data_IF_517530565748
#
_entry.id   IF_517530565748
#
_cell.length_a   1.000
_cell.length_b   1.000
_cell.length_c   1.000
_cell.angle_alpha   90.00
_cell.angle_beta   90.00
_cell.angle_gamma   90.00
#
_symmetry.space_group_name_H-M   'P 1'
#
loop_
_entity.id
_entity.type
_entity.pdbx_description
1 polymer ?
#
# COMPACT_ATOMS: atom_id res chain seq x y z
N UNK A 1 27.71 -6.20 73.26
CA UNK A 1 27.47 -7.25 72.25
C UNK A 1 26.20 -6.58 72.36
N UNK A 2 25.35 -6.58 70.75
CA UNK A 2 25.53 -6.08 69.74
C UNK A 2 24.67 -5.77 68.86
N UNK A 3 24.96 -4.71 68.42
CA UNK A 3 23.64 -4.33 67.00
C UNK A 3 22.88 -5.28 66.34
N UNK A 4 21.92 -5.71 66.20
CA UNK A 4 21.02 -5.63 64.60
C UNK A 4 20.40 -5.28 64.25
N UNK A 5 20.62 -4.26 62.97
CA UNK A 5 19.59 -3.20 62.67
C UNK A 5 18.62 -4.38 60.90
N UNK A 6 17.72 -4.46 61.01
CA UNK A 6 17.77 -5.53 59.89
C UNK A 6 17.02 -4.21 58.86
N UNK A 7 18.26 -3.97 57.94
CA UNK A 7 18.06 -3.05 56.91
C UNK A 7 16.92 -3.98 55.73
N UNK A 8 15.37 -3.13 55.62
CA UNK A 8 14.97 -3.63 54.75
C UNK A 8 15.27 -2.83 53.27
N UNK A 9 15.79 -3.48 52.21
CA UNK A 9 16.72 -3.31 51.12
C UNK A 9 15.09 -3.10 50.35
N UNK A 10 14.59 -1.53 50.09
CA UNK A 10 13.88 -1.52 49.26
C UNK A 10 14.68 -1.33 47.61
N UNK A 11 14.50 -2.68 46.59
CA UNK A 11 14.44 -2.35 45.69
C UNK A 11 13.17 -1.31 45.16
N UNK A 12 13.88 -0.01 44.70
CA UNK A 12 13.65 0.64 43.50
C UNK A 12 14.10 -0.32 42.46
N UNK A 13 12.77 -1.01 41.54
CA UNK A 13 13.10 -0.86 40.19
C UNK A 13 13.25 0.32 39.36
N UNK A 14 14.25 0.74 39.26
CA UNK A 14 14.33 2.09 38.53
C UNK A 14 13.68 1.94 37.00
N UNK A 15 12.62 2.33 37.00
CA UNK A 15 11.71 2.42 35.36
C UNK A 15 12.59 3.55 35.20
N UNK A 16 12.77 3.22 33.45
CA UNK A 16 13.54 3.82 32.21
C UNK A 16 12.58 4.73 32.13
N UNK A 17 13.73 6.11 32.13
CA UNK A 17 12.44 7.11 31.88
C UNK A 17 12.01 7.52 30.11
N UNK A 18 10.55 6.97 30.39
CA UNK A 18 10.15 7.00 29.22
C UNK A 18 10.24 8.61 28.61
N UNK A 19 10.73 8.75 27.38
CA UNK A 19 10.28 10.21 26.80
C UNK A 19 9.45 10.86 26.98
N UNK A 20 9.18 12.10 27.17
CA UNK A 20 7.96 13.43 27.77
C UNK A 20 6.57 12.45 26.98
N UNK A 21 5.78 12.14 27.81
CA UNK A 21 4.68 11.21 27.44
C UNK A 21 3.92 12.85 26.81
N UNK A 22 3.02 12.40 25.91
CA UNK A 22 2.20 13.84 25.23
C UNK A 22 1.21 14.08 26.28
N UNK A 23 0.77 15.40 26.74
CA UNK A 23 -0.02 15.88 27.92
C UNK A 23 -1.81 15.64 27.66
N UNK A 24 -1.48 14.45 26.81
CA UNK A 24 -3.00 13.93 26.95
C UNK A 24 -3.61 12.45 27.55
N UNK A 25 -2.23 11.82 27.94
CA UNK A 25 -1.92 10.73 28.22
C UNK A 25 -1.19 10.85 30.32
N UNK A 26 -1.38 9.85 30.62
CA UNK A 26 -1.21 9.48 31.85
C UNK A 26 0.06 8.71 31.55
N UNK A 27 1.09 8.14 33.05
CA UNK A 27 1.30 6.99 33.35
C UNK A 27 1.08 6.07 33.76
N UNK A 28 -0.23 5.89 34.35
CA UNK A 28 -0.65 4.97 34.58
C UNK A 28 -0.29 3.30 34.12
N UNK A 29 -0.03 2.48 34.93
CA UNK A 29 -0.01 1.13 34.13
C UNK A 29 -1.15 0.42 34.39
N UNK A 30 -1.28 0.00 32.64
CA UNK A 30 -2.21 -1.14 32.08
C UNK A 30 -3.24 -1.51 33.04
N UNK A 31 -3.08 -2.92 34.00
CA UNK A 31 -3.43 -3.52 34.66
C UNK A 31 -4.30 -2.13 36.02
N UNK A 32 -4.04 -1.41 36.68
CA UNK A 32 -3.85 -0.27 37.62
C UNK A 32 -5.41 0.33 36.27
N UNK A 33 -5.07 1.27 35.03
CA UNK A 33 -6.01 2.06 33.90
C UNK A 33 -7.59 0.70 34.29
N UNK A 34 -7.26 -0.18 33.60
CA UNK A 34 -8.52 -1.23 33.83
C UNK A 34 -9.52 -1.24 35.01
N UNK A 35 -8.46 -1.49 36.06
CA UNK A 35 -9.45 -1.72 37.55
C UNK A 35 -9.90 -0.24 37.45
N UNK A 36 -9.44 0.44 37.92
CA UNK A 36 -10.05 2.35 37.63
C UNK A 36 -11.03 2.26 36.41
N UNK A 37 -11.24 1.84 35.35
CA UNK A 37 -12.09 2.26 34.79
C UNK A 37 -13.20 1.05 35.23
N UNK A 38 -12.99 0.21 35.15
CA UNK A 38 -13.93 -1.25 35.73
C UNK A 38 -15.17 -0.32 37.10
N UNK A 39 -14.36 -0.17 38.05
CA UNK A 39 -14.55 0.94 38.94
C UNK A 39 -15.77 2.17 39.12
N UNK A 40 -14.76 2.59 38.18
CA UNK A 40 -15.87 3.85 37.60
C UNK A 40 -16.97 3.69 36.53
N UNK A 41 -16.71 2.83 36.18
CA UNK A 41 -17.95 1.73 35.22
C UNK A 41 -18.50 2.51 34.21
N UNK A 42 -18.82 4.21 34.02
CA UNK A 42 -19.10 4.93 32.89
C UNK A 42 -18.20 5.70 32.20
N UNK A 43 -16.59 5.81 32.55
CA UNK A 43 -16.10 6.73 32.13
C UNK A 43 -14.80 6.17 30.91
N UNK A 44 -14.96 6.41 29.79
CA UNK A 44 -13.88 5.80 28.84
C UNK A 44 -12.37 6.28 28.97
N UNK A 45 -11.52 4.82 29.08
CA UNK A 45 -10.14 4.84 29.04
C UNK A 45 -9.70 4.41 27.36
N UNK A 46 -8.82 5.10 27.16
CA UNK A 46 -8.14 4.63 26.22
C UNK A 46 -6.82 4.22 26.52
N UNK A 47 -6.70 3.00 25.55
CA UNK A 47 -5.45 2.10 25.78
C UNK A 47 -4.43 2.30 24.39
N UNK A 48 -3.69 3.72 24.15
CA UNK A 48 -3.04 3.71 22.51
C UNK A 48 -1.66 2.64 22.63
N UNK A 49 -1.78 1.72 21.73
CA UNK A 49 -0.85 0.66 21.39
C UNK A 49 0.00 1.43 20.68
N UNK A 50 1.75 1.61 21.08
CA UNK A 50 2.98 2.13 20.28
C UNK A 50 3.91 1.22 20.05
N UNK A 51 4.96 1.45 19.28
CA UNK A 51 6.59 1.06 19.24
C UNK A 51 6.80 2.31 19.08
N UNK A 52 8.47 2.20 19.60
CA UNK A 52 9.33 3.50 19.45
C UNK A 52 9.36 3.64 18.16
N UNK A 53 9.79 2.23 16.95
CA UNK A 53 9.72 2.33 15.58
C UNK A 53 8.77 3.00 15.05
N UNK A 54 7.53 3.05 15.42
CA UNK A 54 6.14 3.30 14.99
C UNK A 54 6.31 5.07 14.33
N UNK A 55 6.61 5.44 13.25
CA UNK A 55 6.96 6.52 12.46
C UNK A 55 4.84 7.86 12.78
N UNK A 56 3.87 6.91 12.68
CA UNK A 56 2.74 7.39 12.59
C UNK A 56 2.16 7.58 14.26
N UNK A 57 2.81 6.97 14.71
CA UNK A 57 2.58 6.73 16.62
C UNK A 57 3.54 8.35 16.96
N UNK A 58 4.70 8.22 16.32
CA UNK A 58 5.55 9.77 16.83
C UNK A 58 4.88 11.19 16.08
N UNK A 59 4.53 10.85 14.99
CA UNK A 59 3.21 11.80 14.27
C UNK A 59 2.18 12.24 15.21
N UNK A 60 1.46 11.39 15.88
CA UNK A 60 -0.31 11.21 16.32
C UNK A 60 0.58 11.99 17.85
N UNK A 61 1.56 11.60 18.41
CA UNK A 61 2.24 12.05 19.95
C UNK A 61 2.29 13.72 19.57
N UNK A 62 2.81 14.19 18.69
CA UNK A 62 3.20 15.32 18.63
C UNK A 62 1.90 16.50 17.60
N UNK A 63 0.90 15.72 17.40
CA UNK A 63 -0.13 16.34 16.17
C UNK A 63 -1.42 16.80 16.88
N UNK A 64 -1.54 15.52 17.60
CA UNK A 64 -3.06 14.96 17.88
C UNK A 64 -3.01 14.44 19.76
N UNK A 65 -1.96 13.91 20.10
CA UNK A 65 -1.94 13.69 21.76
C UNK A 65 -1.85 14.99 22.12
N UNK A 66 -1.15 16.01 21.28
CA UNK A 66 -0.39 17.38 21.84
C UNK A 66 -1.46 18.55 21.83
N UNK A 67 -2.51 18.02 20.72
CA UNK A 67 -2.95 19.34 20.67
C UNK A 67 -3.91 19.85 21.71
N UNK A 68 -3.61 21.41 21.91
CA UNK A 68 -4.76 21.66 23.20
C UNK A 68 -6.21 21.28 23.05
N UNK A 69 -6.82 21.45 22.08
CA UNK A 69 -8.49 21.32 21.93
C UNK A 69 -8.58 19.41 22.15
N UNK A 70 -7.61 18.82 21.86
CA UNK A 70 -8.00 17.36 22.34
C UNK A 70 -7.80 17.11 23.67
N UNK A 71 -6.65 17.92 24.41
CA UNK A 71 -6.09 17.70 25.66
C UNK A 71 -7.26 18.08 26.46
N UNK A 72 -7.71 19.11 25.99
CA UNK A 72 -9.28 20.07 27.27
C UNK A 72 -10.63 18.82 26.79
N UNK A 73 -10.75 18.64 25.48
CA UNK A 73 -11.77 17.75 25.57
C UNK A 73 -11.81 16.74 26.26
N UNK A 74 -10.63 15.67 26.50
CA UNK A 74 -10.32 14.83 27.03
C UNK A 74 -10.66 15.18 28.67
N UNK A 75 -10.25 15.78 29.30
CA UNK A 75 -10.19 16.25 30.45
C UNK A 75 -11.70 17.26 30.91
N UNK A 76 -12.45 17.89 29.99
CA UNK A 76 -13.74 18.33 29.95
C UNK A 76 -14.71 16.72 30.22
N UNK A 77 -14.03 15.60 29.40
CA UNK A 77 -15.18 14.88 29.31
C UNK A 77 -14.61 13.27 30.47
N UNK A 78 -13.68 14.10 30.82
CA UNK A 78 -13.27 12.75 32.25
C UNK A 78 -12.47 11.47 31.18
N UNK A 79 -11.39 11.43 30.25
CA UNK A 79 -11.35 10.73 29.24
C UNK A 79 -9.70 10.43 29.78
N UNK A 80 -9.41 9.09 30.17
CA UNK A 80 -8.39 8.66 30.64
C UNK A 80 -7.39 8.37 29.81
N UNK A 81 -6.02 8.73 29.11
CA UNK A 81 -5.59 8.00 28.04
C UNK A 81 -4.20 7.48 28.77
N UNK A 82 -3.96 5.84 28.69
CA UNK A 82 -2.49 5.43 28.64
C UNK A 82 -1.90 5.02 27.30
N UNK A 83 -0.75 4.76 27.27
CA UNK A 83 0.44 4.34 26.13
C UNK A 83 0.45 3.18 26.71
N UNK A 84 0.43 2.05 25.57
CA UNK A 84 1.17 0.58 25.54
C UNK A 84 2.29 0.62 24.83
N UNK A 85 4.10 0.26 25.01
CA UNK A 85 4.83 0.13 24.02
C UNK A 85 4.88 -1.48 23.63
N UNK A 86 4.30 -1.52 22.53
CA UNK A 86 4.09 -3.29 22.23
C UNK A 86 5.29 -4.45 22.91
N UNK A 87 6.21 -3.54 21.77
CA UNK A 87 7.67 -4.77 21.87
C UNK A 87 8.02 -4.72 23.83
N UNK A 88 7.55 -3.88 24.56
CA UNK A 88 7.86 -3.53 25.90
C UNK A 88 7.04 -4.45 26.48
N UNK A 89 5.39 -4.78 26.21
CA UNK A 89 4.42 -5.45 26.73
C UNK A 89 4.20 -6.37 26.04
N UNK A 90 4.61 -7.02 25.54
CA UNK A 90 4.14 -8.07 24.47
C UNK A 90 2.67 -8.84 24.94
N UNK A 91 2.91 -9.65 26.59
CA UNK A 91 1.89 -10.56 27.01
C UNK A 91 0.66 -9.05 26.70
N UNK A 92 -0.34 -7.96 27.25
CA UNK A 92 -0.61 -7.35 27.14
C UNK A 92 -1.20 -7.16 25.59
N UNK A 93 -0.56 -6.73 24.37
CA UNK A 93 -0.52 -6.90 23.31
C UNK A 93 -1.07 -7.89 22.54
N UNK A 94 -0.47 -9.11 23.06
CA UNK A 94 -1.26 -10.27 22.64
C UNK A 94 -2.62 -10.59 23.15
N UNK A 95 -2.61 -10.31 24.71
CA UNK A 95 -4.07 -10.24 24.85
C UNK A 95 -5.45 -9.31 24.68
N UNK A 96 -4.69 -7.90 24.12
CA UNK A 96 -5.53 -7.22 23.01
C UNK A 96 -5.03 -7.53 21.28
N UNK A 97 -5.25 -8.78 20.85
CA UNK A 97 -5.03 -8.87 19.65
C UNK A 97 -4.50 -7.44 18.90
N UNK A 98 -3.39 -7.01 19.08
CA UNK A 98 -2.36 -6.15 18.91
C UNK A 98 -1.89 -6.53 17.46
N UNK A 99 -2.19 -6.22 16.12
CA UNK A 99 -1.62 -6.71 15.36
C UNK A 99 -0.81 -5.43 14.27
N UNK A 100 -0.86 -4.20 14.30
CA UNK A 100 -0.49 -3.11 13.93
C UNK A 100 -0.65 -1.66 15.07
N UNK A 101 0.39 -0.60 14.73
CA UNK A 101 0.37 0.45 15.73
C UNK A 101 0.15 1.61 14.26
N UNK A 102 -0.40 2.70 15.22
CA UNK A 102 -0.87 2.97 16.21
C UNK A 102 -2.30 1.73 16.21
N UNK A 103 -2.71 1.21 17.50
CA UNK A 103 -3.94 0.84 17.53
C UNK A 103 -4.53 1.52 18.87
N UNK A 104 -5.57 2.10 18.51
CA UNK A 104 -6.41 2.71 20.19
C UNK A 104 -7.48 1.89 20.58
N UNK A 105 -7.80 0.84 21.68
CA UNK A 105 -8.85 0.56 21.98
C UNK A 105 -9.26 1.18 23.56
N UNK A 106 -10.61 1.35 23.67
CA UNK A 106 -11.55 2.05 24.29
C UNK A 106 -11.94 0.66 25.22
N UNK A 107 -12.02 1.09 26.52
CA UNK A 107 -12.30 0.65 27.75
C UNK A 107 -13.56 0.97 28.28
N UNK A 108 -14.43 0.14 28.60
CA UNK A 108 -15.72 0.84 29.31
C UNK A 108 -16.41 0.02 30.39
N UNK A 109 -16.21 0.13 31.39
CA UNK A 109 -16.59 -0.71 32.82
C UNK A 109 -15.77 -1.87 32.80
N UNK A 110 -14.37 -1.79 32.75
CA UNK A 110 -13.05 -3.01 32.45
C UNK A 110 -13.32 -3.81 31.34
N UNK A 111 -14.33 -3.54 30.29
CA UNK A 111 -14.45 -4.17 29.42
C UNK A 111 -14.41 -3.43 27.87
N UNK A 112 -13.48 -4.26 26.63
CA UNK A 112 -13.65 -3.28 25.67
C UNK A 112 -14.57 -2.91 24.92
N UNK A 113 -14.78 -1.38 24.58
CA UNK A 113 -15.96 -0.92 24.39
C UNK A 113 -15.66 -0.23 22.57
N UNK A 114 -15.44 -0.20 22.22
CA UNK A 114 -14.63 -0.30 20.71
C UNK A 114 -12.98 0.17 20.40
N UNK A 115 -12.50 0.09 18.92
CA UNK A 115 -10.71 0.27 18.65
C UNK A 115 -11.38 0.99 17.35
N UNK A 116 -10.58 1.37 17.21
CA UNK A 116 -9.28 1.82 15.96
C UNK A 116 -7.99 1.56 15.67
N UNK A 117 -8.00 1.22 14.64
CA UNK A 117 -6.78 0.98 13.94
C UNK A 117 -5.90 2.18 13.14
N UNK A 118 -5.11 2.66 12.97
CA UNK A 118 -4.17 3.24 12.26
C UNK A 118 -4.27 4.76 13.09
N UNK A 119 -3.13 5.62 11.90
CA UNK A 119 -3.23 6.95 12.87
C UNK A 119 -4.39 7.76 12.37
N UNK A 120 -4.74 9.14 12.94
CA UNK A 120 -5.69 9.86 12.75
C UNK A 120 -5.53 11.39 13.72
N UNK A 121 -6.28 11.89 13.10
CA UNK A 121 -6.15 13.70 13.70
C UNK A 121 -7.17 13.96 14.67
N UNK A 122 -6.66 14.84 15.12
CA UNK A 122 -7.85 15.45 16.40
C UNK A 122 -9.32 15.66 16.43
N UNK A 123 -9.23 15.97 15.00
CA UNK A 123 -11.28 16.33 15.03
C UNK A 123 -11.32 14.71 14.51
N UNK A 124 -11.01 13.84 13.84
CA UNK A 124 -11.54 12.43 13.66
C UNK A 124 -11.61 11.93 14.86
N UNK A 125 -10.35 12.16 16.20
CA UNK A 125 -10.45 11.49 17.58
C UNK A 125 -11.52 11.97 18.26
N UNK A 126 -11.75 13.36 18.40
CA UNK A 126 -13.36 13.85 19.02
C UNK A 126 -14.65 13.23 18.29
N UNK A 127 -14.49 13.29 17.16
CA UNK A 127 -15.73 12.28 16.40
C UNK A 127 -16.04 10.94 16.61
N UNK A 128 -15.02 10.49 16.59
CA UNK A 128 -15.05 9.07 17.13
C UNK A 128 -15.71 9.07 18.48
N UNK A 129 -14.74 10.04 20.04
CA UNK A 129 -14.90 9.84 21.02
C UNK A 129 -16.48 10.38 21.11
N UNK A 130 -17.29 11.32 20.78
CA UNK A 130 -18.50 12.21 21.02
C UNK A 130 -19.60 10.51 20.32
N UNK A 131 -19.35 9.86 19.61
CA UNK A 131 -19.75 9.08 19.04
C UNK A 131 -20.08 7.62 20.02
N UNK A 132 -18.72 7.29 20.50
CA UNK A 132 -18.62 6.48 21.65
C UNK A 132 -19.32 6.46 22.88
N UNK A 133 -19.81 8.38 23.64
CA UNK A 133 -20.30 9.06 24.57
C UNK A 133 -21.80 8.90 24.18
N UNK A 134 -22.40 8.83 23.32
CA UNK A 134 -23.47 8.53 22.68
C UNK A 134 -24.12 7.29 22.45
N UNK A 135 -23.07 6.24 22.73
CA UNK A 135 -23.00 4.85 22.92
C UNK A 135 -23.51 4.23 21.19
N UNK A 136 -22.84 4.88 20.50
CA UNK A 136 -22.41 3.92 18.86
C UNK A 136 -20.96 3.88 19.08
N UNK A 137 -20.81 2.79 18.85
CA UNK A 137 -19.51 2.08 18.91
C UNK A 137 -19.28 2.44 17.08
N UNK A 138 -18.04 2.25 16.62
CA UNK A 138 -17.47 2.14 15.39
C UNK A 138 -18.18 1.23 14.84
N UNK A 139 -18.22 0.12 15.33
CA UNK A 139 -18.47 -1.39 14.60
C UNK A 139 -20.09 -1.00 14.43
N UNK A 140 -21.00 -0.23 15.12
CA UNK A 140 -22.62 -0.02 15.14
C UNK A 140 -22.83 0.86 13.85
N UNK A 141 -22.04 1.79 13.77
CA UNK A 141 -21.75 3.34 13.08
C UNK A 141 -21.40 2.46 11.48
N UNK A 142 -20.39 2.12 11.60
CA UNK A 142 -20.14 1.02 9.95
C UNK A 142 -21.25 0.17 9.63
N UNK A 143 -21.80 -0.48 11.00
CA UNK A 143 -23.30 -1.44 10.70
C UNK A 143 -24.23 -0.84 10.11
N UNK A 144 -24.67 0.63 10.37
CA UNK A 144 -25.66 1.39 9.68
C UNK A 144 -25.32 1.69 8.39
N UNK A 145 -24.17 2.19 8.51
CA UNK A 145 -23.74 3.09 7.18
C UNK A 145 -23.70 2.01 5.69
N UNK A 146 -23.60 0.69 6.59
CA UNK A 146 -23.27 -0.40 5.60
C UNK A 146 -24.80 -0.97 4.83
N UNK A 147 -25.60 -0.62 5.99
CA UNK A 147 -27.03 -0.94 5.92
C UNK A 147 -27.47 -0.08 4.97
N UNK A 148 -27.65 1.48 5.05
CA UNK A 148 -27.65 2.15 4.65
C UNK A 148 -27.38 2.02 2.85
N UNK A 149 -26.09 1.83 2.91
CA UNK A 149 -25.57 1.75 1.62
C UNK A 149 -25.90 0.55 0.54
N UNK A 150 -26.12 -0.59 1.69
CA UNK A 150 -26.90 -1.49 0.87
C UNK A 150 -28.60 -1.47 0.37
N UNK A 151 -29.51 -0.68 1.39
CA UNK A 151 -30.93 -0.19 0.76
C UNK A 151 -30.22 0.82 -0.43
N UNK A 152 -29.39 1.78 -0.93
CA UNK A 152 -29.21 2.59 -1.63
C UNK A 152 -28.44 2.42 -2.82
N UNK A 153 -27.68 1.03 -2.71
CA UNK A 153 -26.44 0.09 -3.72
C UNK A 153 -26.88 1.28 -4.89
N UNK A 154 -28.20 0.91 -5.51
CA UNK A 154 -27.71 1.49 -6.86
C UNK A 154 -27.41 2.78 -7.24
N UNK A 155 -28.02 3.99 -6.25
CA UNK A 155 -27.88 5.28 -6.24
C UNK A 155 -25.80 5.75 -5.76
N UNK A 156 -25.22 4.56 -5.42
CA UNK A 156 -23.69 4.97 -4.39
C UNK A 156 -22.71 5.37 -6.02
N UNK A 157 -21.81 5.96 -5.51
CA UNK A 157 -20.79 6.72 -6.88
C UNK A 157 -20.01 5.34 -6.94
N UNK A 158 -18.89 5.50 -7.35
CA UNK A 158 -18.41 3.87 -7.98
C UNK A 158 -16.94 4.22 -6.93
N UNK A 159 -16.68 5.31 -6.27
CA UNK A 159 -15.95 5.43 -4.96
C UNK A 159 -16.68 5.00 -3.53
N UNK A 160 -18.05 5.66 -3.62
CA UNK A 160 -18.65 4.78 -2.34
C UNK A 160 -19.47 3.50 -2.51
N UNK A 161 -18.80 2.67 -3.37
CA UNK A 161 -19.11 1.20 -3.57
C UNK A 161 -18.18 0.61 -3.53
N UNK A 162 -16.84 0.96 -3.88
CA UNK A 162 -15.68 0.65 -3.72
C UNK A 162 -15.59 0.33 -2.10
N UNK A 163 -15.56 1.66 -1.30
CA UNK A 163 -15.52 1.69 0.02
C UNK A 163 -16.18 0.94 0.70
N UNK A 164 -17.88 0.68 0.45
CA UNK A 164 -18.62 -0.60 0.23
C UNK A 164 -17.77 -1.78 0.52
N UNK A 165 -17.59 -2.58 -0.56
CA UNK A 165 -16.87 -3.70 -0.90
C UNK A 165 -15.96 -4.03 0.29
N UNK A 166 -14.70 -2.60 1.10
CA UNK A 166 -13.50 -2.96 1.46
C UNK A 166 -14.54 -2.90 3.13
N UNK A 167 -16.01 -2.45 3.64
CA UNK A 167 -16.24 -2.49 4.22
C UNK A 167 -16.76 -3.86 4.84
N UNK A 168 -17.68 -4.24 3.95
CA UNK A 168 -17.80 -5.87 3.73
C UNK A 168 -16.68 -6.63 3.94
N UNK A 169 -16.03 -6.63 3.25
CA UNK A 169 -14.33 -7.37 3.37
C UNK A 169 -13.71 -7.29 4.75
N UNK A 170 -13.51 -5.95 5.17
CA UNK A 170 -13.27 -5.79 6.96
C UNK A 170 -14.08 -6.44 8.04
N UNK A 171 -15.50 -6.38 7.36
CA UNK A 171 -16.36 -6.97 8.52
C UNK A 171 -16.35 -8.27 8.29
N UNK A 172 -16.13 -9.05 7.46
CA UNK A 172 -15.95 -10.81 7.34
C UNK A 172 -17.18 -10.87 6.70
N UNK A 173 -18.07 -10.49 5.47
CA UNK A 173 -19.14 -10.68 5.13
C UNK A 173 -18.52 -10.58 3.49
N UNK A 174 -17.29 -11.71 3.24
CA UNK A 174 -16.89 -11.89 2.41
C UNK A 174 -17.50 -12.15 1.25
N UNK A 175 -18.55 -13.12 0.59
CA UNK A 175 -19.04 -13.12 -0.10
C UNK A 175 -20.01 -12.03 -0.70
N UNK A 176 -20.65 -11.43 0.10
CA UNK A 176 -20.96 -10.15 -0.50
C UNK A 176 -19.96 -8.80 -0.85
N UNK A 177 -18.44 -9.03 -0.16
CA UNK A 177 -17.64 -8.45 -0.65
C UNK A 177 -17.13 -8.88 -1.88
N UNK A 178 -17.10 -9.96 -1.95
CA UNK A 178 -17.08 -10.79 -3.73
C UNK A 178 -17.68 -10.15 -4.95
N UNK A 179 -19.28 -10.33 -4.33
CA UNK A 179 -20.44 -10.10 -5.44
C UNK A 179 -19.81 -8.35 -5.73
N UNK A 180 -19.58 -7.54 -4.51
CA UNK A 180 -19.22 -5.83 -5.07
C UNK A 180 -18.10 -5.82 -5.66
N UNK A 181 -17.34 -6.63 -5.41
CA UNK A 181 -15.60 -6.71 -6.57
C UNK A 181 -16.30 -6.83 -7.89
N UNK A 182 -17.12 -7.68 -8.14
CA UNK A 182 -17.06 -8.66 -9.46
C UNK A 182 -17.92 -7.13 -9.88
N UNK A 183 -19.31 -6.98 -9.68
CA UNK A 183 -20.03 -5.36 -9.98
C UNK A 183 -19.43 -4.88 -10.39
N UNK A 184 -18.43 -3.95 -9.51
CA UNK A 184 -17.46 -2.95 -9.84
C UNK A 184 -16.56 -3.33 -10.84
N UNK A 185 -15.79 -4.89 -11.26
CA UNK A 185 -15.44 -4.95 -11.88
C UNK A 185 -15.67 -4.44 -13.57
N UNK A 186 -17.12 -4.94 -13.59
CA UNK A 186 -18.19 -5.08 -14.89
C UNK A 186 -18.64 -3.22 -15.22
N UNK A 187 -18.35 -2.42 -14.21
CA UNK A 187 -19.43 -1.20 -14.42
C UNK A 187 -18.45 -0.35 -14.34
N UNK A 188 -17.80 -0.32 -13.31
CA UNK A 188 -17.32 0.92 -12.75
C UNK A 188 -16.23 1.71 -13.99
N UNK A 189 -15.35 1.23 -15.31
CA UNK A 189 -15.23 2.19 -16.23
C UNK A 189 -16.11 2.82 -17.18
N UNK A 190 -17.58 2.14 -17.23
CA UNK A 190 -18.02 2.04 -17.97
C UNK A 190 -19.35 3.58 -17.70
N UNK A 191 -19.11 3.59 -16.24
CA UNK A 191 -19.74 4.81 -15.31
C UNK A 191 -18.76 6.04 -15.44
N UNK A 192 -16.93 5.45 -15.00
CA UNK A 192 -16.60 6.35 -14.42
C UNK A 192 -15.49 6.28 -15.11
N UNK A 193 -15.07 6.37 -15.89
CA UNK A 193 -13.69 6.31 -17.10
C UNK A 193 -12.34 6.41 -16.47
N UNK A 194 -12.20 7.62 -15.44
CA UNK A 194 -11.26 8.08 -14.57
C UNK A 194 -10.66 6.95 -13.78
N UNK A 195 -11.78 6.33 -13.39
CA UNK A 195 -11.10 5.12 -12.09
C UNK A 195 -10.37 4.34 -12.90
N UNK A 196 -10.08 4.12 -14.13
CA UNK A 196 -9.50 3.21 -14.85
C UNK A 196 -7.71 2.73 -14.04
N UNK A 197 -7.28 3.50 -13.51
CA UNK A 197 -6.01 4.15 -12.55
C UNK A 197 -6.23 2.99 -11.28
N UNK A 198 -7.28 3.11 -10.52
CA UNK A 198 -7.92 2.87 -9.67
C UNK A 198 -7.94 1.08 -9.47
N UNK A 199 -9.32 0.98 -10.69
CA UNK A 199 -9.22 -0.31 -11.11
C UNK A 199 -8.80 -1.25 -11.19
N UNK A 200 -7.34 -0.68 -11.26
CA UNK A 200 -6.11 -1.81 -12.15
C UNK A 200 -4.65 -1.41 -10.93
N UNK A 201 -5.32 -0.55 -10.30
CA UNK A 201 -4.00 -0.64 -9.16
C UNK A 201 -4.86 -1.19 -7.69
N UNK A 202 -5.54 -0.27 -6.88
CA UNK A 202 -5.61 -0.17 -5.39
C UNK A 202 -7.11 -1.41 -5.20
N UNK A 203 -8.23 -1.33 -6.59
CA UNK A 203 -9.15 -2.64 -6.13
C UNK A 203 -8.89 -3.56 -6.33
N UNK A 204 -8.04 -4.11 -7.48
CA UNK A 204 -7.40 -5.13 -7.80
C UNK A 204 -6.42 -6.20 -6.61
N UNK A 205 -5.88 -5.09 -5.82
CA UNK A 205 -5.46 -5.34 -5.03
C UNK A 205 -5.93 -5.75 -3.92
N UNK A 206 -7.04 -4.94 -3.64
CA UNK A 206 -8.33 -5.07 -2.82
C UNK A 206 -8.99 -6.67 -2.86
N UNK A 207 -9.07 -6.87 -3.91
CA UNK A 207 -9.34 -8.64 -4.66
C UNK A 207 -8.50 -9.57 -4.71
N UNK A 208 -6.88 -9.48 -4.64
CA UNK A 208 -6.22 -10.26 -4.43
C UNK A 208 -6.03 -10.37 -2.84
N UNK A 209 -6.03 -9.65 -2.20
CA UNK A 209 -6.33 -9.94 -0.45
C UNK A 209 -7.66 -10.51 0.06
N UNK A 210 -8.74 -10.64 -0.96
CA UNK A 210 -10.02 -11.21 -0.84
C UNK A 210 -9.72 -12.84 -0.91
N UNK A 211 -9.42 -12.45 -2.15
CA UNK A 211 -8.91 -14.02 -2.81
C UNK A 211 -7.89 -14.83 -1.92
N UNK A 212 -7.16 -14.32 -1.52
CA UNK A 212 -5.91 -14.85 -0.18
C UNK A 212 -6.55 -16.08 0.79
N UNK A 213 -7.61 -15.28 1.43
CA UNK A 213 -8.55 -15.55 2.63
C UNK A 213 -10.10 -15.85 2.71
N UNK A 214 -10.23 -15.54 1.03
CA UNK A 214 -11.77 -16.24 0.59
C UNK A 214 -11.51 -17.23 -0.51
N UNK A 215 -11.16 -18.89 -0.12
CA UNK A 215 -11.66 -19.21 -1.32
C UNK A 215 -13.08 -19.11 -2.53
N UNK A 216 -13.85 -18.93 -1.97
CA UNK A 216 -14.79 -18.73 -2.99
C UNK A 216 -14.65 -17.51 -3.86
N UNK A 217 -14.00 -16.81 -3.31
CA UNK A 217 -13.59 -15.42 -4.02
C UNK A 217 -12.92 -15.72 -5.33
N UNK A 218 -12.03 -16.19 -4.82
CA UNK A 218 -10.39 -16.90 -5.82
C UNK A 218 -11.25 -17.14 -6.96
N UNK A 219 -12.11 -18.51 -6.45
CA UNK A 219 -12.82 -19.35 -7.68
C UNK A 219 -14.15 -18.19 -8.45
N UNK A 220 -14.65 -17.61 -7.89
CA UNK A 220 -15.37 -16.35 -8.70
C UNK A 220 -14.49 -15.45 -9.04
N UNK A 221 -13.09 -15.21 -9.17
CA UNK A 221 -12.39 -14.48 -9.60
C UNK A 221 -11.45 -15.03 -11.11
N UNK A 222 -11.51 -16.67 -10.53
CA UNK A 222 -10.56 -17.05 -11.95
C UNK A 222 -11.75 -17.44 -12.76
N UNK A 223 -13.44 -17.35 -12.41
CA UNK A 223 -14.08 -17.23 -13.27
C UNK A 223 -14.45 -16.62 -14.10
N UNK A 224 -14.53 -15.16 -13.65
CA UNK A 224 -14.16 -13.67 -14.30
C UNK A 224 -12.87 -13.66 -15.28
N UNK A 225 -11.92 -14.44 -14.99
CA UNK A 225 -10.66 -14.50 -15.71
C UNK A 225 -10.65 -15.37 -16.96
N UNK A 226 -11.22 -16.62 -16.49
CA UNK A 226 -12.06 -17.31 -18.28
C UNK A 226 -12.47 -17.61 -18.79
N UNK A 227 -13.90 -16.27 -18.08
CA UNK A 227 -14.93 -15.74 -19.18
C UNK A 227 -14.56 -14.79 -20.38
N UNK A 228 -13.59 -13.88 -19.57
CA UNK A 228 -12.80 -13.13 -20.23
C UNK A 228 -11.34 -13.48 -21.58
N UNK A 229 -11.50 -14.54 -20.85
CA UNK A 229 -10.38 -15.26 -21.78
C UNK A 229 -11.02 -16.27 -22.72
N UNK A 230 -12.19 -16.50 -22.76
CA UNK A 230 -13.09 -17.34 -24.28
C UNK A 230 -13.70 -15.82 -24.63
N UNK A 231 -13.37 -14.44 -24.68
CA UNK A 231 -13.89 -13.67 -24.90
C UNK A 231 -12.87 -13.08 -26.39
N UNK A 232 -11.34 -13.20 -25.69
CA UNK A 232 -10.37 -13.02 -26.68
C UNK A 232 -9.76 -14.28 -27.86
N UNK A 233 -10.53 -13.07 -28.92
CA UNK A 233 -10.13 -13.78 -30.20
C UNK A 233 -8.67 -13.43 -30.73
N UNK A 234 -8.33 -14.24 -31.74
CA UNK A 234 -6.57 -13.92 -32.19
C UNK A 234 -6.87 -12.57 -32.68
N UNK A 235 -6.35 -11.50 -33.10
CA UNK A 235 -6.90 -10.36 -33.53
C UNK A 235 -7.20 -9.47 -32.84
N UNK A 236 -8.25 -9.97 -31.35
CA UNK A 236 -9.32 -8.97 -31.47
C UNK A 236 -8.56 -7.52 -30.96
N UNK A 237 -8.77 -6.63 -31.11
CA UNK A 237 -8.38 -5.43 -30.85
C UNK A 237 -8.95 -4.80 -29.63
N UNK A 238 -9.73 -5.53 -28.84
CA UNK A 238 -10.23 -4.89 -27.28
C UNK A 238 -9.27 -4.59 -26.77
N UNK A 239 -8.67 -3.09 -26.78
CA UNK A 239 -7.85 -3.36 -25.70
C UNK A 239 -7.89 -3.28 -24.29
N UNK A 240 -8.97 -3.21 -23.93
CA UNK A 240 -10.14 -3.41 -22.76
C UNK A 240 -10.08 -4.95 -22.08
N UNK A 241 -10.66 -5.53 -23.04
CA UNK A 241 -10.54 -6.90 -22.43
C UNK A 241 -9.04 -7.84 -21.91
N UNK A 242 -8.11 -7.95 -23.11
CA UNK A 242 -6.63 -8.38 -22.98
C UNK A 242 -6.28 -7.26 -21.71
N UNK A 243 -6.15 -6.02 -22.10
CA UNK A 243 -5.96 -5.20 -20.57
C UNK A 243 -6.39 -5.96 -19.39
N UNK A 244 -7.57 -6.38 -19.12
CA UNK A 244 -8.42 -7.12 -18.13
C UNK A 244 -7.83 -8.12 -17.76
N UNK A 245 -8.09 -9.07 -18.77
CA UNK A 245 -7.76 -10.10 -18.78
C UNK A 245 -6.02 -10.61 -18.00
N UNK A 246 -5.11 -9.66 -18.69
CA UNK A 246 -3.46 -9.28 -17.93
C UNK A 246 -3.70 -9.17 -16.52
N UNK A 247 -4.37 -7.81 -16.60
CA UNK A 247 -4.19 -7.22 -14.99
C UNK A 247 -5.33 -8.71 -13.49
N UNK A 248 -5.93 -9.81 -13.99
CA UNK A 248 -6.62 -10.53 -13.52
C UNK A 248 -4.96 -11.96 -13.42
N UNK A 249 -4.75 -12.15 -14.63
CA UNK A 249 -3.68 -12.93 -14.34
C UNK A 249 -2.34 -12.79 -13.55
N UNK A 250 -1.91 -11.51 -14.02
CA UNK A 250 -0.61 -10.93 -13.30
C UNK A 250 -0.35 -10.30 -12.10
N UNK A 251 -1.97 -9.66 -11.20
CA UNK A 251 -2.04 -8.45 -10.32
C UNK A 251 -2.94 -9.45 -9.32
N UNK A 252 -3.52 -10.33 -9.69
CA UNK A 252 -4.49 -10.90 -8.75
C UNK A 252 -4.68 -12.07 -8.19
N UNK A 253 -4.26 -12.96 -9.85
CA UNK A 253 -4.18 -14.22 -9.92
C UNK A 253 -2.71 -15.30 -9.56
N UNK A 254 -2.03 -14.76 -9.68
CA UNK A 254 -0.20 -14.66 -10.04
C UNK A 254 -0.32 -16.53 -10.67
N UNK A 255 -1.09 -15.77 -11.77
CA UNK A 255 -1.00 -17.20 -12.82
C UNK A 255 0.31 -16.59 -14.13
N UNK A 256 1.30 -16.58 -13.70
CA UNK A 256 2.04 -16.35 -14.79
C UNK A 256 2.33 -17.36 -15.95
N UNK A 257 2.21 -19.12 -15.80
CA UNK A 257 1.79 -19.66 -16.89
C UNK A 257 0.82 -19.05 -18.00
N UNK A 258 -0.33 -18.87 -17.29
CA UNK A 258 -1.08 -18.81 -18.28
C UNK A 258 -0.68 -17.78 -19.52
N UNK A 259 -0.41 -16.56 -19.02
CA UNK A 259 0.26 -15.57 -19.67
C UNK A 259 1.60 -15.72 -20.36
N UNK A 260 2.59 -16.66 -19.90
CA UNK A 260 3.58 -17.01 -21.20
C UNK A 260 3.06 -18.26 -21.99
N UNK A 261 2.74 -19.26 -21.70
CA UNK A 261 1.52 -19.52 -22.66
C UNK A 261 0.99 -18.99 -24.01
N UNK A 262 0.01 -17.64 -23.67
CA UNK A 262 -0.46 -16.88 -24.62
C UNK A 262 0.67 -16.36 -25.25
N UNK A 263 1.80 -15.35 -24.95
CA UNK A 263 2.95 -14.75 -25.32
C UNK A 263 3.32 -16.01 -26.33
N UNK A 264 3.69 -17.28 -25.90
CA UNK A 264 4.17 -18.20 -26.58
C UNK A 264 3.54 -18.54 -27.97
N UNK A 265 2.57 -18.63 -27.72
CA UNK A 265 1.32 -18.57 -28.86
C UNK A 265 1.30 -17.05 -30.09
N UNK A 266 1.77 -16.51 -29.44
CA UNK A 266 1.72 -15.14 -30.46
C UNK A 266 2.77 -14.52 -30.58
N UNK A 267 3.94 -14.57 -29.97
CA UNK A 267 5.12 -13.84 -30.15
C UNK A 267 5.74 -13.78 -31.90
N UNK A 268 5.15 -15.48 -32.32
CA UNK A 268 6.32 -15.31 -33.84
C UNK A 268 5.28 -14.97 -34.89
N UNK A 269 3.83 -14.26 -34.49
CA UNK A 269 2.91 -13.62 -35.36
C UNK A 269 3.15 -11.97 -36.03
N UNK A 270 3.21 -12.00 -37.07
CA UNK A 270 3.44 -10.92 -37.64
C UNK A 270 2.65 -9.49 -36.66
N UNK A 271 1.75 -9.55 -36.40
CA UNK A 271 0.91 -8.73 -35.39
C UNK A 271 1.17 -9.14 -33.84
N UNK A 272 2.30 -9.47 -33.07
CA UNK A 272 2.39 -9.78 -32.18
C UNK A 272 2.67 -8.56 -31.45
N UNK A 273 3.83 -7.76 -32.10
CA UNK A 273 4.59 -6.56 -31.40
C UNK A 273 3.39 -5.46 -31.64
N UNK A 274 2.54 -4.90 -32.41
CA UNK A 274 1.65 -4.10 -32.71
C UNK A 274 0.69 -4.60 -31.34
N UNK A 275 0.06 -6.00 -30.76
CA UNK A 275 -1.04 -6.16 -29.86
C UNK A 275 -0.19 -6.00 -28.39
N UNK A 276 0.93 -6.18 -28.30
CA UNK A 276 2.18 -6.05 -27.10
C UNK A 276 2.06 -4.69 -27.09
N UNK A 277 2.41 -3.68 -28.47
CA UNK A 277 2.62 -2.40 -27.98
C UNK A 277 1.34 -1.53 -27.50
N UNK A 278 0.55 -2.40 -27.81
CA UNK A 278 -1.15 -2.11 -27.32
C UNK A 278 -1.24 -1.85 -25.80
N UNK A 279 -0.84 -3.23 -25.36
CA UNK A 279 -0.50 -3.17 -24.09
C UNK A 279 0.44 -2.22 -23.72
N UNK A 280 1.27 -1.81 -24.10
CA UNK A 280 2.32 -0.46 -23.54
C UNK A 280 3.20 -1.24 -22.47
N UNK A 281 3.24 0.11 -21.26
CA UNK A 281 4.04 -0.23 -20.16
C UNK A 281 3.20 -1.21 -19.24
N UNK A 282 1.97 -2.03 -19.24
CA UNK A 282 1.27 -2.58 -18.75
C UNK A 282 2.27 -4.19 -18.72
N UNK A 283 2.65 -4.49 -19.63
CA UNK A 283 2.90 -5.83 -19.72
C UNK A 283 4.51 -5.67 -20.43
N UNK A 284 5.21 -4.20 -20.37
CA UNK A 284 6.75 -4.37 -20.46
C UNK A 284 7.58 -4.79 -19.31
N UNK A 285 7.38 -4.34 -17.78
CA UNK A 285 7.88 -5.36 -16.55
C UNK A 285 7.86 -6.35 -16.85
N UNK A 286 6.36 -7.06 -16.87
CA UNK A 286 6.46 -8.44 -17.10
C UNK A 286 7.11 -8.95 -18.25
N UNK A 287 7.26 -8.63 -19.51
CA UNK A 287 7.81 -9.12 -20.13
C UNK A 287 9.55 -9.34 -20.29
N UNK A 288 9.81 -8.36 -19.24
CA UNK A 288 11.31 -7.92 -19.09
C UNK A 288 11.59 -8.90 -17.81
N UNK A 289 10.75 -9.31 -16.94
CA UNK A 289 10.84 -10.06 -16.07
C UNK A 289 10.83 -11.55 -16.38
N UNK A 290 10.27 -11.86 -17.12
CA UNK A 290 10.07 -13.47 -17.03
C UNK A 290 11.23 -13.60 -18.27
N UNK A 291 11.97 -12.61 -19.26
CA UNK A 291 13.07 -12.78 -20.16
C UNK A 291 12.87 -12.70 -21.64
N UNK A 292 11.45 -12.09 -21.83
CA UNK A 292 11.50 -11.61 -23.38
C UNK A 292 11.46 -10.04 -23.37
N UNK A 293 12.92 -10.29 -23.49
CA UNK A 293 13.47 -8.88 -23.86
C UNK A 293 13.35 -7.92 -25.12
N UNK A 294 13.61 -9.23 -26.21
CA UNK A 294 13.42 -8.86 -27.51
C UNK A 294 11.87 -8.33 -27.80
N UNK A 295 11.05 -9.32 -27.15
CA UNK A 295 9.82 -8.56 -27.30
C UNK A 295 9.09 -7.41 -26.78
N UNK A 296 9.90 -6.88 -25.44
CA UNK A 296 9.78 -5.68 -24.67
C UNK A 296 10.19 -4.61 -25.48
N UNK A 297 11.41 -4.93 -26.37
CA UNK A 297 11.70 -3.77 -27.20
C UNK A 297 11.25 -3.39 -28.19
N UNK A 298 10.79 -4.31 -29.10
CA UNK A 298 9.61 -4.55 -29.59
C UNK A 298 8.28 -3.48 -29.73
N UNK A 299 8.11 -3.65 -28.38
CA UNK A 299 6.93 -2.99 -28.02
C UNK A 299 6.59 -1.67 -27.80
N UNK A 300 8.12 -1.24 -27.21
CA UNK A 300 8.36 0.18 -26.72
C UNK A 300 8.25 1.31 -28.11
N UNK A 301 7.96 2.32 -27.62
CA UNK A 301 7.77 3.88 -28.68
C UNK A 301 9.42 3.71 -28.68
N UNK A 302 9.53 5.03 -29.61
CA UNK A 302 10.36 5.42 -30.02
C UNK A 302 11.04 6.06 -28.83
N UNK A 303 12.92 5.74 -28.43
CA UNK A 303 13.67 6.22 -27.47
C UNK A 303 13.11 7.90 -26.61
N UNK A 304 13.06 8.76 -28.41
CA UNK A 304 12.56 10.48 -28.15
C UNK A 304 11.51 10.73 -27.74
N UNK A 305 10.60 9.46 -27.67
CA UNK A 305 8.83 9.71 -27.24
C UNK A 305 9.20 9.46 -25.63
N UNK A 306 9.69 8.17 -25.31
CA UNK A 306 10.08 7.85 -24.12
C UNK A 306 10.33 8.95 -23.08
N UNK A 307 11.76 9.42 -24.24
CA UNK A 307 12.39 10.76 -22.82
C UNK A 307 10.94 12.36 -23.14
N UNK A 308 10.56 12.67 -23.92
CA UNK A 308 10.00 13.34 -23.81
C UNK A 308 8.66 13.61 -23.00
N UNK A 309 7.76 12.16 -23.12
CA UNK A 309 7.23 12.04 -22.26
C UNK A 309 7.77 12.19 -20.64
N UNK A 310 8.74 11.67 -20.15
CA UNK A 310 9.13 11.58 -18.75
C UNK A 310 9.94 12.93 -18.48
N UNK A 311 10.25 13.87 -19.63
CA UNK A 311 10.69 15.14 -19.18
C UNK A 311 9.11 15.78 -18.51
N UNK A 312 8.03 15.75 -19.84
CA UNK A 312 6.43 15.97 -19.15
C UNK A 312 5.79 16.03 -18.03
N UNK A 313 6.32 14.40 -17.95
CA UNK A 313 5.54 13.92 -16.64
C UNK A 313 6.65 14.75 -14.88
N UNK A 314 7.81 14.90 -15.44
CA UNK A 314 8.75 15.60 -14.02
C UNK A 314 8.29 16.89 -14.23
N UNK A 315 8.60 17.54 -15.31
CA UNK A 315 7.46 19.01 -14.80
C UNK A 315 6.48 19.07 -14.33
N UNK A 316 5.24 18.57 -14.27
CA UNK A 316 4.07 18.37 -13.54
C UNK A 316 4.46 18.03 -12.22
N UNK A 317 4.75 17.23 -11.88
CA UNK A 317 5.01 16.33 -10.46
C UNK A 317 5.08 17.32 -9.70
N UNK A 318 6.23 18.24 -10.07
CA UNK A 318 6.64 19.59 -9.26
C UNK A 318 6.96 19.37 -7.51
N UNK A 319 7.29 19.80 -6.42
CA UNK A 319 8.01 19.77 -5.32
C UNK A 319 6.86 19.58 -4.42
N UNK A 320 5.44 20.22 -4.46
CA UNK A 320 4.39 19.96 -3.50
C UNK A 320 4.53 18.47 -3.00
N UNK A 321 4.86 17.38 -3.51
CA UNK A 321 5.12 15.81 -3.17
C UNK A 321 5.41 15.89 -1.52
N UNK A 322 6.40 16.64 -1.33
CA UNK A 322 7.72 16.78 -0.35
C UNK A 322 7.26 17.43 0.78
N UNK A 323 6.13 18.46 1.17
CA UNK A 323 6.56 19.36 1.66
C UNK A 323 6.13 19.44 2.97
N UNK A 324 5.44 18.47 3.10
CA UNK A 324 5.32 17.81 4.71
C UNK A 324 6.22 16.70 5.35
N UNK A 325 7.12 16.24 4.40
CA UNK A 325 7.74 15.13 4.81
C UNK A 325 9.60 15.87 5.60
N UNK A 326 10.01 15.12 6.55
CA UNK A 326 11.44 15.01 7.02
C UNK A 326 12.29 15.35 6.38
N UNK A 327 13.19 15.96 6.71
CA UNK A 327 14.23 15.73 5.39
C UNK A 327 14.83 14.38 4.75
N UNK A 328 15.14 13.94 5.97
CA UNK A 328 15.86 12.41 6.10
C UNK A 328 15.30 11.27 5.18
N UNK A 329 13.78 11.56 5.76
CA UNK A 329 12.58 10.70 4.82
C UNK A 329 12.29 11.20 3.18
N UNK A 330 12.46 12.50 3.00
CA UNK A 330 12.75 13.07 1.43
C UNK A 330 13.76 12.57 0.74
N UNK A 331 15.27 12.65 1.96
CA UNK A 331 16.22 11.58 0.95
C UNK A 331 16.09 10.68 0.71
N UNK A 332 15.85 10.16 1.60
CA UNK A 332 15.81 7.83 1.19
C UNK A 332 14.86 8.08 0.05
N UNK A 333 13.53 8.34 0.14
CA UNK A 333 12.25 8.41 -0.70
C UNK A 333 13.35 8.93 -2.35
N UNK A 334 13.54 10.16 -2.62
CA UNK A 334 14.36 10.50 -3.46
C UNK A 334 15.80 9.07 -4.04
N UNK A 335 16.64 8.72 -2.99
CA UNK A 335 17.26 7.64 -3.29
C UNK A 335 16.52 6.59 -4.10
N UNK A 336 15.70 5.85 -3.20
CA UNK A 336 14.80 4.51 -4.02
C UNK A 336 14.62 5.57 -5.44
N UNK A 337 13.79 6.57 -5.47
CA UNK A 337 13.04 6.99 -6.93
C UNK A 337 14.45 7.13 -7.78
N UNK A 338 15.40 7.24 -7.76
CA UNK A 338 16.68 7.24 -8.34
C UNK A 338 17.04 5.91 -8.47
N UNK A 339 16.97 5.03 -7.91
CA UNK A 339 17.66 3.58 -7.99
C UNK A 339 16.31 3.23 -9.23
N UNK A 340 15.27 2.98 -8.68
CA UNK A 340 13.79 2.66 -9.48
C UNK A 340 13.43 3.05 -11.32
N UNK A 341 14.47 4.94 -11.09
CA UNK A 341 14.17 5.96 -12.14
C UNK A 341 15.66 4.46 -13.53
N UNK A 342 17.18 4.69 -12.70
CA UNK A 342 17.39 3.95 -13.44
C UNK A 342 17.53 2.63 -13.35
N UNK A 343 16.96 1.44 -12.62
CA UNK A 343 16.99 0.13 -13.47
C UNK A 343 15.70 0.18 -14.56
N UNK A 344 14.65 1.36 -14.58
CA UNK A 344 13.83 0.91 -15.69
C UNK A 344 14.34 1.70 -17.27
N UNK A 345 15.12 2.47 -16.93
CA UNK A 345 15.91 2.74 -17.82
C UNK A 345 16.67 2.50 -18.76
N UNK A 346 17.97 1.02 -17.85
CA UNK A 346 18.63 0.21 -18.28
C UNK A 346 17.88 -1.24 -18.90
N UNK A 347 16.89 -1.28 -18.17
CA UNK A 347 15.54 -2.31 -18.63
C UNK A 347 15.33 -2.33 -19.98
N UNK A 348 14.89 -0.74 -20.02
CA UNK A 348 14.37 -0.61 -21.57
C UNK A 348 15.70 -0.28 -22.45
N UNK A 349 16.73 0.06 -21.85
CA UNK A 349 17.66 0.09 -23.04
C UNK A 349 18.62 -1.33 -23.72
N UNK A 350 18.36 -1.96 -22.56
CA UNK A 350 18.88 -3.49 -22.38
C UNK A 350 17.80 -4.11 -23.71
N UNK A 351 16.03 -3.82 -23.57
CA UNK A 351 14.93 -4.30 -24.61
C UNK A 351 15.37 -3.76 -26.14
N UNK A 352 15.69 -2.44 -26.09
CA UNK A 352 16.39 -2.23 -27.51
C UNK A 352 17.60 -2.77 -27.95
N UNK A 353 18.37 -3.42 -27.01
CA UNK A 353 19.45 -3.96 -28.16
C UNK A 353 19.01 -5.22 -28.12
N UNK A 354 17.72 -5.85 -27.09
CA UNK A 354 17.85 -7.60 -27.76
C UNK A 354 16.41 -7.47 -29.23
N UNK A 355 16.32 -6.56 -29.45
CA UNK A 355 15.41 -5.81 -30.33
C UNK A 355 15.83 -5.26 -31.74
N UNK A 356 16.91 -5.37 -31.49
CA UNK A 356 17.86 -4.75 -32.98
C UNK A 356 17.91 -3.13 -33.40
N UNK A 357 17.16 -2.20 -32.17
CA UNK A 357 16.92 -1.29 -32.19
C UNK A 357 18.59 -0.04 -31.79
N UNK A 358 19.30 -0.47 -31.88
CA UNK A 358 20.64 0.51 -31.47
C UNK A 358 20.57 2.10 -31.09
N UNK A 359 20.30 2.28 -32.69
CA UNK A 359 19.48 3.79 -32.77
C UNK A 359 18.84 4.55 -31.23
N UNK A 360 17.73 3.38 -31.11
CA UNK A 360 16.70 4.08 -29.88
C UNK A 360 17.79 3.82 -28.32
N UNK A 361 18.51 1.81 -28.30
CA UNK A 361 19.02 2.23 -26.91
C UNK A 361 20.04 3.19 -26.80
N UNK A 362 20.86 3.78 -27.65
CA UNK A 362 21.83 5.07 -27.72
C UNK A 362 21.39 6.25 -27.50
N UNK A 363 20.15 6.51 -28.19
CA UNK A 363 19.97 7.78 -27.51
C UNK A 363 19.11 8.17 -26.25
N UNK A 364 18.49 6.95 -25.99
CA UNK A 364 17.88 6.61 -24.44
C UNK A 364 19.00 6.73 -22.79
N UNK A 365 19.97 6.45 -23.89
CA UNK A 365 21.49 5.89 -22.34
C UNK A 365 22.10 7.34 -22.37
N UNK A 366 22.18 8.34 -23.70
CA UNK A 366 22.96 9.47 -23.52
C UNK A 366 21.99 10.31 -22.87
N UNK A 367 20.94 10.29 -22.64
CA UNK A 367 19.80 11.26 -21.99
C UNK A 367 20.26 10.67 -20.31
N UNK A 368 19.99 8.91 -20.36
CA UNK A 368 20.13 8.88 -18.57
C UNK A 368 21.16 9.16 -17.96
N UNK A 369 22.23 8.85 -18.76
CA UNK A 369 24.20 9.54 -18.54
C UNK A 369 23.77 10.80 -18.49
N UNK A 370 23.02 11.86 -19.28
CA UNK A 370 22.73 13.11 -18.77
C UNK A 370 21.91 13.82 -17.23
N UNK A 371 21.36 12.47 -17.32
CA UNK A 371 20.15 13.35 -15.92
C UNK A 371 20.84 12.53 -14.35
N UNK A 372 21.38 11.43 -14.64
CA UNK A 372 22.07 10.55 -13.41
C UNK A 372 23.32 10.11 -13.51
N UNK A 373 24.02 9.75 -12.17
CA UNK A 373 25.39 9.40 -11.50
C UNK A 373 25.70 8.53 -12.62
N UNK A 374 27.14 8.70 -13.51
CA UNK A 374 27.81 7.99 -14.46
C UNK A 374 27.73 5.87 -13.63
N UNK A 375 28.28 6.40 -12.91
CA UNK A 375 28.71 5.02 -11.97
C UNK A 375 27.39 4.31 -12.01
N UNK A 376 26.67 4.75 -11.25
CA UNK A 376 25.09 4.04 -10.92
C UNK A 376 24.40 3.16 -11.89
N UNK A 377 24.41 4.08 -13.54
CA UNK A 377 23.93 3.77 -14.38
C UNK A 377 24.72 2.85 -15.17
N UNK A 378 26.02 2.87 -15.44
CA UNK A 378 26.94 1.74 -16.08
C UNK A 378 26.73 0.54 -15.26
N UNK A 379 26.64 0.48 -13.68
CA UNK A 379 26.41 -0.81 -13.24
C UNK A 379 25.03 -1.84 -13.46
N UNK A 380 24.08 -0.83 -13.74
CA UNK A 380 22.66 -1.15 -13.95
C UNK A 380 22.39 -1.63 -14.95
N UNK A 381 23.14 -1.07 -16.50
CA UNK A 381 22.84 -1.09 -17.87
C UNK A 381 23.77 -2.49 -18.04
N UNK A 382 24.85 -2.98 -17.10
CA UNK A 382 25.76 -3.68 -17.61
C UNK A 382 24.97 -5.14 -16.93
N UNK A 383 24.58 -5.12 -16.27
CA UNK A 383 23.60 -5.73 -15.20
C UNK A 383 21.98 -6.27 -15.95
N UNK A 384 21.57 -5.33 -16.51
CA UNK A 384 20.53 -5.48 -17.71
C UNK A 384 20.45 -5.93 -19.31
N UNK A 385 21.98 -5.64 -20.18
CA UNK A 385 22.01 -5.89 -20.92
C UNK A 385 22.88 -7.50 -20.66
N UNK A 386 23.92 -8.06 -19.53
CA UNK A 386 23.70 -8.83 -19.25
C UNK A 386 22.32 -10.17 -19.61
N UNK A 387 21.28 -9.94 -18.45
CA UNK A 387 20.04 -10.62 -18.07
C UNK A 387 19.60 -10.40 -19.81
N UNK A 388 19.40 -9.78 -20.61
CA UNK A 388 19.34 -9.92 -22.31
C UNK A 388 19.74 -10.58 -22.84
N UNK A 389 21.06 -10.90 -22.30
CA UNK A 389 22.24 -11.62 -23.37
C UNK A 389 22.08 -11.08 -24.54
N UNK A 390 22.44 -9.79 -24.85
CA UNK A 390 22.74 -9.03 -25.67
C UNK A 390 24.75 -8.72 -25.98
N UNK A 391 24.87 -8.92 -27.01
CA UNK A 391 26.72 -8.89 -26.99
C UNK A 391 26.41 -7.49 -27.94
N UNK A 392 27.21 -6.22 -27.39
CA UNK A 392 27.16 -5.37 -27.84
C UNK A 392 28.77 -4.46 -27.36
N UNK A 393 29.59 -4.53 -28.80
CA UNK A 393 30.92 -4.02 -28.67
C UNK A 393 31.71 -3.07 -27.69
N UNK A 394 30.50 -1.70 -28.55
CA UNK A 394 30.10 -0.63 -27.69
C UNK A 394 29.91 -0.35 -26.60
N UNK A 395 29.21 -1.83 -25.74
CA UNK A 395 29.26 -1.64 -24.12
C UNK A 395 30.28 -2.16 -23.53
N UNK A 396 31.43 -2.91 -24.40
CA UNK A 396 32.78 -2.93 -23.72
C UNK A 396 33.92 -2.29 -23.47
N UNK A 397 32.82 -0.93 -24.21
CA UNK A 397 33.82 -0.03 -24.36
C UNK A 397 33.74 0.95 -23.29
N UNK A 398 32.20 0.95 -23.24
CA UNK A 398 31.46 2.34 -22.00
C UNK A 398 31.69 2.01 -20.72
N UNK A 399 32.05 0.33 -20.56
CA UNK A 399 31.44 -0.48 -19.16
C UNK A 399 33.00 -0.35 -18.48
N UNK A 400 34.21 0.01 -19.58
CA UNK A 400 35.31 -0.72 -18.77
C UNK A 400 35.74 -2.23 -18.87
N UNK A 401 35.63 -3.03 -19.15
CA UNK A 401 36.41 -4.46 -19.04
C UNK A 401 37.75 -4.43 -18.75
N UNK A 402 37.86 -4.66 -17.83
CA UNK A 402 39.40 -5.58 -17.52
C UNK A 402 39.17 -6.53 -18.27
#
# INVERSE_FOLDING_TARGET
>A
MMRMLQLLVLMFLAVPAMGDLPPAMTDMPYAQAIEQNDEQGSRLLIVKFTAVWCGPCKMMDRTTWSDESTVQYLKDNHITVISVDVDQQPEISAQNAIQAMPTMVVFKGGEEFDRKVGAMNSEKLVDWLDDLREGRTHTQAKEEQMRDRRQNRDQLSMTDRLAFARDLSSAGELDEATSEYLWLWHNMLDHEPSMSGVRGSFMIGDMKKLAQRHPPAREAFIKLRDDLAAQLKEGDRSRKNLRDWLFLNTRLLDDDQVVTDWIERIKDSPTASETIRSMGHELQDWLVEHGYWRLAGESLRSASSIISREKQMRAMSGDRMYADLDEELVKQIKASELQMDIQKYSNIHAAFLAADRDEDAWELLDWVLSEYPKDLVSESVSNAVQLAGVKSDRHNELLGSE
#
